data_IF_352295280117
#
_entry.id   IF_352295280117
#
_cell.length_a   1.000
_cell.length_b   1.000
_cell.length_c   1.000
_cell.angle_alpha   90.00
_cell.angle_beta   90.00
_cell.angle_gamma   90.00
#
_symmetry.space_group_name_H-M   'P 1'
#
loop_
_entity.id
_entity.type
_entity.pdbx_description
1 polymer ?
#
# COMPACT_ATOMS: atom_id res chain seq x y z
N UNK A 1 -3.91 1.18 -14.48
CA UNK A 1 -4.51 1.68 -13.65
C UNK A 1 -3.15 2.28 -12.34
N UNK A 2 -2.88 3.26 -12.60
CA UNK A 2 -2.47 4.42 -11.34
C UNK A 2 -3.04 4.06 -9.54
N UNK A 3 -2.15 4.62 -9.24
CA UNK A 3 -2.54 4.65 -7.81
C UNK A 3 -3.37 6.57 -7.88
N UNK A 4 -3.28 7.07 -8.20
CA UNK A 4 -4.12 8.33 -8.53
C UNK A 4 -5.43 7.89 -9.31
N UNK A 5 -5.52 7.31 -10.88
CA UNK A 5 -6.87 6.82 -11.12
C UNK A 5 -7.63 6.20 -10.29
N UNK A 6 -6.65 4.96 -9.44
CA UNK A 6 -7.73 4.00 -8.32
C UNK A 6 -8.48 4.92 -7.51
N UNK A 7 -7.74 5.79 -6.93
CA UNK A 7 -7.98 6.51 -5.99
C UNK A 7 -9.24 7.35 -6.25
N UNK A 8 -9.24 8.10 -7.68
CA UNK A 8 -10.34 8.66 -8.50
C UNK A 8 -11.54 7.47 -8.59
N UNK A 9 -11.05 6.75 -8.39
CA UNK A 9 -12.31 5.88 -9.31
C UNK A 9 -13.21 5.61 -8.09
N UNK A 10 -12.17 5.12 -6.50
CA UNK A 10 -13.05 4.63 -5.39
C UNK A 10 -13.64 5.88 -4.82
N UNK A 11 -13.38 7.60 -5.02
CA UNK A 11 -13.87 8.54 -4.94
C UNK A 11 -15.58 8.77 -5.29
N UNK A 12 -14.97 8.80 -6.35
CA UNK A 12 -16.23 8.83 -7.54
C UNK A 12 -17.47 7.55 -7.26
N UNK A 13 -16.80 6.24 -6.60
CA UNK A 13 -18.03 5.23 -6.58
C UNK A 13 -18.77 5.56 -5.15
N UNK A 14 -18.58 6.18 -4.35
CA UNK A 14 -18.89 6.97 -3.10
C UNK A 14 -19.34 8.28 -3.26
N UNK A 15 -19.58 8.73 -4.57
CA UNK A 15 -20.32 10.28 -5.21
C UNK A 15 -19.59 11.19 -4.31
N UNK A 16 -18.62 10.82 -4.18
CA UNK A 16 -17.29 12.28 -2.76
C UNK A 16 -17.00 13.29 -3.95
N UNK A 17 -17.46 14.37 -3.65
CA UNK A 17 -16.44 15.17 -4.56
C UNK A 17 -15.11 15.65 -4.14
N UNK A 18 -14.08 15.87 -5.38
CA UNK A 18 -12.86 16.28 -4.95
C UNK A 18 -12.36 17.35 -3.26
N UNK A 19 -13.52 18.28 -3.47
CA UNK A 19 -13.68 19.03 -2.32
C UNK A 19 -13.73 18.51 -1.03
N UNK A 20 -14.86 18.25 -1.01
CA UNK A 20 -15.57 17.38 -0.23
C UNK A 20 -14.42 16.07 0.90
N UNK A 21 -13.84 15.32 -0.32
CA UNK A 21 -12.54 14.23 0.03
C UNK A 21 -11.70 15.03 0.76
N UNK A 22 -11.05 16.09 0.00
CA UNK A 22 -10.11 16.43 0.38
C UNK A 22 -10.17 17.33 2.00
N UNK A 23 -11.35 17.83 2.00
CA UNK A 23 -12.06 17.68 3.59
C UNK A 23 -11.26 16.72 4.65
N UNK A 24 -12.14 15.75 3.92
CA UNK A 24 -12.42 14.55 5.18
C UNK A 24 -11.22 13.98 5.61
N UNK A 25 -10.20 13.71 4.73
CA UNK A 25 -8.75 13.48 4.38
C UNK A 25 -7.70 14.50 4.83
N UNK A 26 -8.23 15.50 5.62
CA UNK A 26 -7.62 16.77 5.96
C UNK A 26 -6.05 17.18 4.87
N UNK A 27 -6.44 17.33 3.31
CA UNK A 27 -5.52 17.70 2.57
C UNK A 27 -5.85 18.75 1.66
N UNK A 28 -4.64 20.09 1.16
CA UNK A 28 -5.79 20.77 0.22
C UNK A 28 -5.89 20.28 -1.08
N UNK A 29 -7.29 20.75 -1.74
CA UNK A 29 -8.06 20.02 -3.03
C UNK A 29 -7.27 20.33 -4.15
N UNK A 30 -6.16 21.25 -4.24
CA UNK A 30 -5.04 21.05 -5.32
C UNK A 30 -4.37 19.72 -5.28
N UNK A 31 -3.81 19.65 -3.94
CA UNK A 31 -2.61 18.11 -3.29
C UNK A 31 -3.26 17.24 -4.11
N UNK A 32 -4.91 16.94 -3.65
CA UNK A 32 -5.63 15.51 -3.98
C UNK A 32 -5.77 15.59 -5.69
N UNK A 33 -6.30 16.89 -6.80
CA UNK A 33 -6.03 16.78 -8.13
C UNK A 33 -5.12 16.25 -7.94
N UNK A 34 -3.72 16.57 -7.65
CA UNK A 34 -2.56 16.52 -8.36
C UNK A 34 -2.42 14.62 -7.91
N UNK A 35 -2.39 14.19 -6.76
CA UNK A 35 -2.84 12.48 -6.58
C UNK A 35 -3.66 11.58 -7.57
N UNK A 36 -4.72 12.45 -8.27
CA UNK A 36 -5.45 12.03 -8.60
C UNK A 36 -4.87 11.61 -10.46
N UNK A 37 -4.14 12.82 -10.56
CA UNK A 37 -3.58 12.95 -12.16
C UNK A 37 -2.30 12.22 -12.01
N UNK A 38 -2.09 11.47 -11.01
CA UNK A 38 -0.50 10.92 -10.99
C UNK A 38 0.33 11.86 -10.91
N UNK A 39 0.41 13.60 -10.38
CA UNK A 39 1.76 14.13 -10.62
C UNK A 39 2.55 14.32 -9.57
N UNK A 40 1.29 13.46 -8.21
CA UNK A 40 2.34 13.42 -7.20
C UNK A 40 2.52 12.26 -6.86
N UNK A 41 3.40 11.91 -5.86
CA UNK A 41 3.23 10.61 -5.71
C UNK A 41 2.83 10.16 -4.67
N UNK A 42 2.11 8.71 -4.14
CA UNK A 42 1.35 8.77 -3.05
C UNK A 42 1.55 9.25 -1.53
N UNK A 43 0.65 9.60 -0.79
CA UNK A 43 1.03 10.23 0.21
C UNK A 43 1.49 9.59 1.40
N UNK A 44 1.87 9.83 2.44
CA UNK A 44 2.03 9.65 3.54
C UNK A 44 1.36 8.46 4.37
N UNK A 45 1.36 7.62 4.77
CA UNK A 45 1.02 6.63 5.42
C UNK A 45 -0.71 6.58 6.36
N UNK A 46 -0.19 7.61 7.24
CA UNK A 46 -1.29 8.36 8.01
C UNK A 46 -2.30 9.39 7.10
N UNK A 47 -2.59 9.55 5.83
CA UNK A 47 -3.14 10.11 4.81
C UNK A 47 -3.71 9.33 4.49
N UNK A 48 -3.24 8.44 4.45
CA UNK A 48 -3.45 6.71 3.20
C UNK A 48 -4.69 5.96 3.86
N UNK A 49 -4.08 6.03 4.97
CA UNK A 49 -5.08 5.02 6.32
C UNK A 49 -6.40 6.22 6.27
N UNK A 50 -6.29 7.32 6.36
CA UNK A 50 -7.86 8.06 6.55
C UNK A 50 -8.47 7.83 5.15
N UNK A 51 -7.74 7.98 3.67
CA UNK A 51 -8.22 8.33 3.11
C UNK A 51 -8.67 6.64 2.71
N UNK A 52 -8.36 5.30 2.77
CA UNK A 52 -8.87 4.20 3.13
C UNK A 52 -10.00 4.43 3.71
N UNK A 53 -10.31 4.57 5.02
CA UNK A 53 -10.98 4.44 6.05
C UNK A 53 -12.61 5.44 5.55
N UNK A 54 -12.46 6.71 4.75
CA UNK A 54 -13.38 7.48 4.69
C UNK A 54 -13.90 7.02 3.80
N UNK A 55 -12.92 6.09 2.26
CA UNK A 55 -13.67 5.51 1.03
C UNK A 55 -14.33 4.07 2.09
N UNK A 56 -14.13 3.88 3.32
CA UNK A 56 -14.55 3.19 3.56
C UNK A 56 -14.18 1.59 2.77
N UNK A 57 -13.47 1.25 2.51
CA UNK A 57 -12.63 0.17 1.48
C UNK A 57 -12.88 -0.89 2.26
N UNK A 58 -13.27 -2.22 1.33
CA UNK A 58 -13.10 -3.23 1.92
C UNK A 58 -11.56 -3.97 1.82
N UNK A 59 -11.39 -5.13 2.64
CA UNK A 59 -9.62 -5.26 2.78
C UNK A 59 -9.01 -5.83 1.32
N UNK A 60 -9.64 -6.11 0.25
CA UNK A 60 -9.03 -6.38 -0.83
C UNK A 60 -9.13 -4.85 -1.42
N UNK A 61 -10.24 -4.31 -1.31
CA UNK A 61 -9.99 -2.89 -2.05
C UNK A 61 -8.44 -1.46 -1.25
N UNK A 62 -8.15 -2.50 -0.06
CA UNK A 62 -7.51 -1.59 0.64
C UNK A 62 -6.03 -2.35 0.20
N UNK A 63 -6.08 -3.39 0.31
CA UNK A 63 -4.39 -3.65 -0.26
C UNK A 63 -4.50 -3.32 -1.42
N UNK A 64 -5.23 -3.58 -2.52
CA UNK A 64 -5.24 -2.63 -3.85
C UNK A 64 -4.59 -1.37 -4.05
N UNK A 65 -4.95 -0.69 -2.96
CA UNK A 65 -4.83 0.74 -2.75
C UNK A 65 -3.29 1.14 -2.48
N UNK A 66 -2.76 0.14 -1.22
CA UNK A 66 -1.65 0.10 -1.17
C UNK A 66 -0.78 -0.36 -1.99
N UNK A 67 -0.54 -1.71 -2.62
CA UNK A 67 0.19 -1.71 -3.79
C UNK A 67 0.15 -0.81 -4.98
N UNK A 68 -0.68 -0.25 -5.35
CA UNK A 68 -0.87 0.99 -6.07
C UNK A 68 0.20 2.04 -5.44
N UNK A 69 0.03 2.09 -3.88
CA UNK A 69 1.04 3.26 -3.64
C UNK A 69 2.42 3.09 -3.50
N UNK A 70 2.64 1.87 -3.56
CA UNK A 70 3.98 1.10 -3.32
C UNK A 70 4.44 1.78 -4.21
N UNK A 71 3.95 1.14 -5.41
CA UNK A 71 4.65 1.44 -6.95
C UNK A 71 5.16 2.71 -7.28
N UNK A 72 4.08 3.69 -7.05
CA UNK A 72 4.85 5.05 -7.50
C UNK A 72 5.80 5.24 -6.37
N UNK A 73 6.05 5.42 -5.13
CA UNK A 73 6.87 5.28 -3.46
C UNK A 73 8.51 4.77 -4.08
N UNK A 74 8.23 3.62 -4.98
CA UNK A 74 9.59 2.88 -5.36
C UNK A 74 10.57 3.84 -5.86
N UNK A 75 9.59 4.41 -6.76
CA UNK A 75 10.05 5.50 -7.87
C UNK A 75 11.35 6.51 -6.93
N UNK A 76 10.84 7.10 -5.38
CA UNK A 76 11.43 8.21 -4.58
C UNK A 76 12.12 7.76 -3.34
N UNK A 77 11.59 6.52 -3.05
CA UNK A 77 12.27 6.13 -1.42
C UNK A 77 12.61 4.01 -1.87
N UNK A 78 14.05 4.43 -2.46
CA UNK A 78 14.40 3.14 -3.11
C UNK A 78 14.69 2.16 -2.25
N UNK A 79 13.67 1.11 -1.85
CA UNK A 79 14.00 -0.14 -1.29
C UNK A 79 15.30 -0.61 -2.63
N UNK A 80 15.72 -1.50 -2.03
CA UNK A 80 17.48 -2.44 -2.79
C UNK A 80 16.62 -2.82 -4.00
N UNK A 81 16.94 -2.28 -5.14
CA UNK A 81 16.69 -2.76 -6.63
C UNK A 81 16.54 -3.93 -6.60
N UNK A 82 17.29 -5.46 -6.23
CA UNK A 82 17.21 -6.76 -5.97
C UNK A 82 15.93 -6.86 -5.06
N UNK A 83 15.67 -6.08 -4.54
CA UNK A 83 14.51 -6.85 -3.03
C UNK A 83 12.87 -5.92 -3.85
N UNK A 84 13.29 -4.75 -4.79
CA UNK A 84 12.01 -4.42 -5.76
C UNK A 84 11.53 -5.40 -6.40
N UNK A 85 12.17 -5.85 -7.38
CA UNK A 85 11.63 -6.74 -8.39
C UNK A 85 11.21 -8.12 -7.72
N UNK A 86 11.74 -8.80 -6.31
CA UNK A 86 11.51 -9.99 -5.87
C UNK A 86 9.49 -9.41 -4.86
N UNK A 87 9.29 -8.05 -4.56
CA UNK A 87 8.06 -7.36 -3.94
C UNK A 87 6.92 -7.47 -5.41
N UNK A 88 7.60 -6.92 -6.36
CA UNK A 88 6.51 -7.08 -7.29
C UNK A 88 5.73 -8.39 -8.21
N UNK A 89 6.93 -9.10 -8.35
CA UNK A 89 6.47 -10.00 -8.93
C UNK A 89 5.71 -11.06 -8.22
N UNK A 90 5.84 -11.27 -6.43
CA UNK A 90 5.28 -11.92 -5.88
C UNK A 90 4.29 -11.44 -4.83
N UNK A 91 3.11 -11.41 -5.12
CA UNK A 91 1.72 -10.88 -4.33
C UNK A 91 1.80 -11.86 -3.19
N UNK A 92 2.03 -13.09 -3.05
CA UNK A 92 2.11 -14.05 -1.65
C UNK A 92 3.18 -12.97 -0.56
N UNK A 93 4.03 -12.56 -0.94
CA UNK A 93 4.61 -11.59 -0.04
C UNK A 93 4.12 -10.45 0.31
N UNK A 94 3.73 -9.90 -0.53
CA UNK A 94 3.28 -8.73 0.14
C UNK A 94 2.09 -8.62 0.90
N UNK A 95 0.87 -9.92 0.73
CA UNK A 95 0.16 -10.25 1.50
C UNK A 95 0.68 -10.83 2.87
N UNK A 96 1.57 -11.33 2.76
CA UNK A 96 2.68 -11.88 4.24
C UNK A 96 3.17 -10.78 5.25
N UNK A 97 3.54 -10.18 4.29
CA UNK A 97 3.76 -8.42 5.04
C UNK A 97 3.03 -8.03 5.83
N UNK A 98 1.69 -7.75 5.12
CA UNK A 98 0.27 -7.40 5.41
C UNK A 98 -0.19 -7.71 6.25
N UNK A 99 -0.31 -9.07 6.27
CA UNK A 99 -0.73 -9.92 7.53
C UNK A 99 -0.18 -9.99 8.77
N UNK A 100 1.66 -9.84 8.45
CA UNK A 100 2.33 -9.99 9.53
C UNK A 100 2.15 -8.67 10.53
N UNK A 101 2.23 -7.10 9.86
CA UNK A 101 1.99 -5.79 10.04
C UNK A 101 0.41 -5.95 11.16
N UNK A 102 -0.75 -6.31 10.60
CA UNK A 102 -1.94 -6.18 11.00
C UNK A 102 -1.78 -7.07 11.91
N UNK A 103 -1.17 -8.14 12.78
CA UNK A 103 -1.44 -9.03 13.40
C UNK A 103 -0.27 -8.04 14.94
N UNK A 104 0.29 -7.43 14.55
CA UNK A 104 1.68 -6.57 15.15
C UNK A 104 3.12 -7.73 15.23
N UNK A 105 3.26 -8.46 14.36
CA UNK A 105 4.36 -9.78 14.40
C UNK A 105 5.54 -9.02 15.10
N UNK A 106 6.23 -9.65 15.97
CA UNK A 106 7.15 -9.03 16.50
C UNK A 106 8.11 -9.50 15.64
N UNK A 107 9.85 -8.97 16.30
CA UNK A 107 10.51 -9.29 15.47
C UNK A 107 11.18 -10.65 15.98
N UNK A 108 10.77 -11.52 17.13
CA UNK A 108 10.69 -12.70 17.61
C UNK A 108 10.14 -13.90 16.50
N UNK A 109 8.99 -13.49 15.88
CA UNK A 109 8.29 -14.45 15.22
C UNK A 109 8.48 -14.28 13.59
N UNK A 110 9.62 -12.77 13.43
CA UNK A 110 9.99 -12.84 12.08
C UNK A 110 11.27 -13.50 12.22
N UNK A 111 12.25 -13.67 13.42
CA UNK A 111 13.22 -14.10 13.58
C UNK A 111 13.00 -16.02 13.36
N UNK A 112 11.64 -16.17 13.72
CA UNK A 112 11.27 -17.87 14.05
C UNK A 112 10.58 -18.55 12.42
N UNK A 113 10.08 -17.18 11.74
CA UNK A 113 9.54 -17.63 9.95
C UNK A 113 10.86 -17.57 9.07
N UNK A 114 11.95 -16.88 9.39
CA UNK A 114 13.28 -16.55 8.62
C UNK A 114 13.95 -17.97 8.83
N UNK A 115 14.10 -18.30 10.26
CA UNK A 115 14.38 -19.71 10.79
C UNK A 115 14.01 -20.96 10.13
N UNK A 116 12.61 -20.91 10.61
CA UNK A 116 11.48 -21.99 9.13
C UNK A 116 11.91 -21.91 8.45
N UNK A 117 12.29 -20.67 7.54
CA UNK A 117 12.80 -20.85 6.18
C UNK A 117 13.97 -21.64 5.67
N UNK A 118 15.09 -21.25 6.89
CA UNK A 118 15.99 -21.57 6.27
C UNK A 118 16.19 -22.77 6.78
N UNK A 119 16.05 -23.40 7.54
CA UNK A 119 15.67 -25.28 7.76
C UNK A 119 15.18 -26.00 6.51
N UNK A 120 14.01 -25.61 6.42
CA UNK A 120 12.94 -25.54 4.79
C UNK A 120 13.95 -25.84 4.02
N UNK A 121 14.79 -25.10 3.75
CA UNK A 121 15.94 -25.79 2.64
C UNK A 121 17.34 -26.70 3.18
N UNK A 122 18.00 -26.46 4.06
CA UNK A 122 18.64 -27.09 4.44
C UNK A 122 17.93 -28.49 4.56
N UNK A 123 16.76 -28.94 5.04
CA UNK A 123 16.67 -30.54 4.68
C UNK A 123 15.87 -30.81 3.52
N UNK A 124 16.10 -30.52 2.33
CA UNK A 124 15.85 -30.94 0.64
C UNK A 124 17.29 -31.83 0.66
N UNK A 125 17.56 -32.75 0.24
CA UNK A 125 18.54 -33.39 -0.98
C UNK A 125 18.69 -33.17 -1.97
#
# INVERSE_FOLDING_TARGET
>A
MTFGEYLKQKRLDKEITLRGFAKLVDISPVYLCDLEKGRKAAPSMEVMQKMVSKLALNKEESERFYDLAALEQTAKNPIPKDLNAFLKDNRVIVSALRTAKDLDATDEEWQDFIDKLRKSREGKP
#
